data_IF_817194095524
#
_entry.id   IF_817194095524
#
_cell.length_a   1.000
_cell.length_b   1.000
_cell.length_c   1.000
_cell.angle_alpha   90.00
_cell.angle_beta   90.00
_cell.angle_gamma   90.00
#
_symmetry.space_group_name_H-M   'P 1'
#
loop_
_entity.id
_entity.type
_entity.pdbx_description
1 polymer ?
#
# COMPACT_ATOMS: atom_id res chain seq x y z
N UNK A 1 -25.09 -21.25 -14.82
CA UNK A 1 -26.11 -20.94 -14.33
C UNK A 1 -26.99 -22.42 -13.28
N UNK A 2 -28.00 -21.74 -13.01
CA UNK A 2 -29.25 -22.30 -11.99
C UNK A 2 -29.70 -23.08 -13.09
N UNK A 3 -30.39 -24.20 -12.99
CA UNK A 3 -31.37 -25.19 -13.34
C UNK A 3 -32.81 -25.70 -12.17
N UNK A 4 -33.61 -25.84 -13.27
CA UNK A 4 -34.90 -26.40 -12.07
C UNK A 4 -35.14 -27.94 -12.86
N UNK A 5 -35.25 -29.15 -11.76
CA UNK A 5 -35.23 -30.63 -11.97
C UNK A 5 -36.95 -30.41 -11.76
N UNK A 6 -37.37 -30.74 -12.65
CA UNK A 6 -39.12 -31.57 -12.75
C UNK A 6 -39.13 -32.92 -12.78
N UNK A 7 -39.02 -33.12 -11.22
CA UNK A 7 -39.05 -35.29 -11.42
C UNK A 7 -39.91 -35.70 -11.59
N UNK A 8 -41.61 -35.20 -11.66
CA UNK A 8 -42.86 -35.49 -12.06
C UNK A 8 -42.87 -35.71 -13.78
N UNK A 9 -42.14 -34.54 -14.42
CA UNK A 9 -42.06 -34.16 -15.93
C UNK A 9 -41.20 -35.02 -16.29
N UNK A 10 -39.48 -35.49 -15.35
CA UNK A 10 -38.25 -35.77 -15.56
C UNK A 10 -37.86 -34.55 -16.68
N UNK A 11 -38.11 -33.24 -16.66
CA UNK A 11 -37.38 -32.13 -17.28
C UNK A 11 -36.39 -31.63 -16.78
N UNK A 12 -35.71 -30.97 -17.13
CA UNK A 12 -34.60 -29.63 -16.94
C UNK A 12 -35.02 -28.25 -17.80
N UNK A 13 -35.39 -27.20 -17.22
CA UNK A 13 -35.04 -25.63 -17.10
C UNK A 13 -33.91 -25.34 -16.78
N UNK A 14 -33.34 -24.57 -17.50
CA UNK A 14 -32.11 -23.34 -17.49
C UNK A 14 -33.26 -22.09 -17.01
N UNK A 15 -32.92 -21.51 -15.94
CA UNK A 15 -33.79 -20.31 -15.56
C UNK A 15 -32.63 -18.67 -15.75
N UNK A 16 -31.22 -18.98 -15.70
CA UNK A 16 -30.39 -18.05 -15.86
C UNK A 16 -29.66 -17.62 -17.05
N UNK A 17 -29.87 -18.83 -18.03
CA UNK A 17 -29.12 -18.68 -19.45
C UNK A 17 -28.78 -17.43 -19.73
N UNK A 18 -27.18 -16.73 -19.28
CA UNK A 18 -26.71 -15.72 -19.51
C UNK A 18 -25.12 -16.48 -19.41
N UNK A 19 -24.15 -15.20 -19.84
CA UNK A 19 -22.76 -15.66 -19.97
C UNK A 19 -22.07 -14.94 -18.22
N UNK A 20 -22.49 -14.90 -17.30
CA UNK A 20 -22.33 -14.59 -15.91
C UNK A 20 -22.74 -15.85 -15.00
N UNK A 21 -21.47 -15.80 -13.97
CA UNK A 21 -21.68 -16.87 -13.20
C UNK A 21 -22.52 -16.81 -12.52
N UNK A 22 -23.80 -17.75 -12.41
CA UNK A 22 -24.74 -18.32 -11.28
C UNK A 22 -25.16 -19.13 -10.35
N UNK A 23 -24.71 -19.03 -9.09
CA UNK A 23 -24.59 -20.10 -8.33
C UNK A 23 -25.12 -19.88 -7.02
N UNK A 24 -24.95 -20.79 -6.18
CA UNK A 24 -25.33 -20.99 -4.73
C UNK A 24 -27.47 -20.54 -4.86
N UNK A 25 -27.39 -21.61 -5.69
CA UNK A 25 -29.61 -21.19 -5.29
C UNK A 25 -30.19 -21.61 -4.32
N UNK A 26 -31.13 -21.05 -3.75
CA UNK A 26 -31.72 -21.21 -2.19
C UNK A 26 -33.36 -20.62 -2.80
N UNK A 27 -33.83 -21.60 -2.77
CA UNK A 27 -35.65 -21.53 -3.23
C UNK A 27 -36.46 -21.52 -2.08
N UNK A 28 -37.01 -20.17 -1.91
CA UNK A 28 -37.87 -19.93 -0.70
C UNK A 28 -39.45 -19.36 -1.22
N UNK A 29 -40.12 -20.28 -1.32
CA UNK A 29 -41.57 -20.43 -1.70
C UNK A 29 -42.03 -19.97 -3.31
N UNK A 30 -42.12 -18.85 -4.06
CA UNK A 30 -42.08 -18.97 -5.28
C UNK A 30 -40.70 -18.16 -5.79
N UNK A 31 -40.25 -17.78 -4.94
CA UNK A 31 -38.65 -17.00 -5.24
C UNK A 31 -37.14 -18.17 -5.17
N UNK A 32 -36.69 -18.00 -6.46
CA UNK A 32 -35.21 -18.62 -6.39
C UNK A 32 -34.52 -17.95 -6.08
N UNK A 33 -33.28 -17.59 -4.86
CA UNK A 33 -32.22 -16.43 -4.98
C UNK A 33 -31.34 -17.64 -5.16
N UNK A 34 -29.99 -16.41 -5.77
CA UNK A 34 -29.09 -17.13 -5.93
C UNK A 34 -28.31 -15.97 -6.16
N UNK A 35 -26.90 -15.98 -6.19
CA UNK A 35 -25.58 -15.29 -6.49
C UNK A 35 -25.33 -15.36 -8.17
N UNK A 36 -25.28 -13.75 -8.60
CA UNK A 36 -24.68 -13.35 -9.32
C UNK A 36 -23.40 -11.86 -9.87
N UNK A 37 -22.99 -12.32 -10.59
CA UNK A 37 -21.81 -11.33 -11.43
C UNK A 37 -21.80 -10.48 -12.24
N UNK A 38 -23.07 -10.50 -12.84
CA UNK A 38 -23.65 -10.12 -14.53
C UNK A 38 -23.77 -8.51 -14.58
N UNK A 39 -23.36 -8.02 -13.14
CA UNK A 39 -22.90 -6.36 -12.87
C UNK A 39 -21.79 -6.05 -12.31
N UNK A 40 -20.90 -6.78 -12.42
CA UNK A 40 -19.06 -6.90 -12.06
C UNK A 40 -18.98 -7.77 -10.77
N UNK A 41 -19.87 -7.60 -9.77
CA UNK A 41 -19.55 -7.49 -8.56
C UNK A 41 -20.70 -8.65 -7.83
N UNK A 42 -20.45 -9.70 -7.44
CA UNK A 42 -21.22 -10.22 -7.29
C UNK A 42 -22.32 -10.44 -6.16
N UNK A 43 -23.78 -10.26 -6.55
CA UNK A 43 -24.69 -9.85 -5.61
C UNK A 43 -25.64 -10.85 -5.89
N UNK A 44 -26.54 -10.86 -4.51
CA UNK A 44 -27.72 -11.59 -4.68
C UNK A 44 -28.77 -11.12 -6.20
N UNK A 45 -29.88 -12.29 -6.83
CA UNK A 45 -30.07 -11.97 -7.61
C UNK A 45 -31.79 -13.00 -6.85
N UNK A 46 -32.80 -12.72 -7.79
CA UNK A 46 -33.81 -13.58 -7.38
C UNK A 46 -34.90 -13.41 -9.29
N UNK A 47 -34.85 -15.09 -8.88
CA UNK A 47 -35.95 -15.36 -10.18
C UNK A 47 -37.42 -15.72 -9.57
N UNK A 48 -38.29 -15.06 -10.01
CA UNK A 48 -39.75 -15.74 -9.50
C UNK A 48 -40.37 -16.87 -10.42
N UNK A 49 -40.21 -18.31 -10.04
CA UNK A 49 -41.57 -19.28 -10.46
C UNK A 49 -42.28 -19.29 -11.31
N UNK A 50 -43.25 -18.03 -10.73
CA UNK A 50 -44.53 -17.74 -11.48
C UNK A 50 -44.40 -16.59 -12.76
N UNK A 51 -43.54 -16.03 -12.26
CA UNK A 51 -43.40 -14.62 -13.35
C UNK A 51 -42.57 -14.88 -14.36
N UNK A 52 -41.54 -15.20 -14.30
CA UNK A 52 -40.45 -16.19 -15.32
C UNK A 52 -39.69 -15.28 -14.86
N UNK A 53 -39.68 -13.92 -13.86
CA UNK A 53 -38.75 -12.67 -14.08
C UNK A 53 -37.75 -12.77 -13.43
N UNK A 54 -36.17 -12.43 -13.11
CA UNK A 54 -35.23 -12.18 -12.45
C UNK A 54 -34.79 -10.87 -12.09
N UNK A 55 -34.54 -10.45 -10.84
CA UNK A 55 -34.47 -9.48 -10.87
C UNK A 55 -33.21 -8.96 -9.63
N UNK A 56 -32.70 -7.90 -9.45
CA UNK A 56 -31.50 -7.74 -8.24
C UNK A 56 -32.03 -7.78 -6.94
N UNK A 57 -31.47 -8.14 -6.03
CA UNK A 57 -31.90 -7.95 -4.68
C UNK A 57 -30.98 -6.90 -3.74
N UNK A 58 -29.33 -6.98 -4.05
CA UNK A 58 -28.36 -6.71 -3.07
C UNK A 58 -27.33 -5.72 -4.42
N UNK A 59 -27.20 -4.63 -4.17
CA UNK A 59 -26.18 -3.62 -4.95
C UNK A 59 -25.11 -3.14 -3.69
N UNK A 60 -24.04 -4.61 -3.84
CA UNK A 60 -22.89 -3.87 -3.53
C UNK A 60 -21.65 -3.70 -4.18
N UNK A 61 -21.13 -2.88 -4.32
CA UNK A 61 -20.04 -2.29 -5.73
C UNK A 61 -18.85 -2.75 -5.02
N UNK A 62 -18.46 -2.83 -3.85
CA UNK A 62 -16.71 -2.87 -3.52
C UNK A 62 -16.47 -3.96 -3.12
N UNK A 63 -17.25 -5.05 -2.37
CA UNK A 63 -16.87 -6.58 -2.67
C UNK A 63 -17.86 -7.02 -3.05
N UNK A 64 -17.65 -8.73 -3.20
CA UNK A 64 -18.33 -9.83 -3.70
C UNK A 64 -19.46 -10.11 -2.71
N UNK A 65 -20.21 -10.50 -2.49
CA UNK A 65 -21.55 -11.25 -1.67
C UNK A 65 -20.85 -12.39 -1.58
N UNK A 66 -20.46 -13.55 -0.54
CA UNK A 66 -20.03 -14.69 -0.82
C UNK A 66 -21.32 -16.16 0.59
N UNK A 67 -21.10 -17.34 0.27
CA UNK A 67 -21.49 -17.80 1.61
C UNK A 67 -23.10 -17.54 1.97
N UNK A 68 -23.95 -17.54 1.02
CA UNK A 68 -24.71 -17.64 1.16
C UNK A 68 -25.83 -18.53 1.18
N UNK A 69 -26.53 -18.38 2.76
CA UNK A 69 -27.48 -19.91 3.10
C UNK A 69 -28.71 -19.15 3.65
N UNK A 70 -29.69 -20.24 3.71
CA UNK A 70 -31.05 -19.34 3.92
C UNK A 70 -31.75 -20.33 4.39
N UNK A 71 -32.24 -20.00 5.68
CA UNK A 71 -33.40 -20.82 6.61
C UNK A 71 -35.04 -20.55 6.52
N UNK A 72 -35.55 -21.15 6.89
CA UNK A 72 -37.21 -19.78 6.12
C UNK A 72 -37.20 -18.98 5.54
N UNK A 73 -37.37 -17.68 5.24
CA UNK A 73 -37.75 -16.93 5.08
C UNK A 73 -36.24 -16.26 5.19
N UNK A 74 -35.42 -16.14 6.02
CA UNK A 74 -34.18 -15.89 5.95
C UNK A 74 -33.03 -15.99 5.37
N UNK A 75 -31.89 -15.42 5.10
CA UNK A 75 -31.05 -15.43 3.63
C UNK A 75 -29.69 -15.09 4.58
N UNK A 76 -28.80 -15.02 5.07
CA UNK A 76 -27.42 -14.93 5.92
C UNK A 76 -26.23 -15.33 4.56
N UNK A 77 -25.67 -13.92 4.62
CA UNK A 77 -24.32 -13.98 3.77
C UNK A 77 -23.33 -12.97 4.82
N UNK A 78 -21.81 -13.10 3.75
CA UNK A 78 -20.81 -12.50 4.05
C UNK A 78 -20.91 -11.41 2.98
N UNK A 79 -20.05 -10.05 3.13
CA UNK A 79 -19.92 -8.80 2.56
C UNK A 79 -18.81 -7.84 2.63
N UNK A 80 -17.51 -8.33 2.19
CA UNK A 80 -16.57 -7.62 3.11
C UNK A 80 -16.25 -7.39 4.57
N UNK A 81 -16.33 -8.93 4.43
CA UNK A 81 -16.06 -9.49 6.00
C UNK A 81 -16.75 -9.33 7.01
N UNK A 82 -17.89 -9.07 6.36
CA UNK A 82 -19.24 -8.98 8.00
C UNK A 82 -20.30 -9.50 7.07
N UNK A 83 -21.13 -10.25 8.61
CA UNK A 83 -22.15 -11.08 8.18
C UNK A 83 -23.09 -9.89 7.97
N UNK A 84 -24.43 -10.21 7.01
CA UNK A 84 -25.56 -9.47 6.69
C UNK A 84 -26.55 -10.73 6.57
N UNK A 85 -27.70 -10.22 7.52
CA UNK A 85 -28.89 -11.03 7.24
C UNK A 85 -30.10 -10.17 6.59
N UNK A 86 -30.95 -10.60 5.42
CA UNK A 86 -32.21 -10.46 5.06
C UNK A 86 -33.34 -11.26 5.27
N UNK A 87 -34.07 -11.10 5.12
CA UNK A 87 -35.59 -11.64 5.24
C UNK A 87 -35.97 -11.56 3.61
N UNK A 88 -36.88 -12.97 2.84
CA UNK A 88 -36.48 -12.83 1.94
C UNK A 88 -37.94 -11.93 1.27
N UNK A 89 -39.08 -11.90 1.77
CA UNK A 89 -39.77 -10.90 1.56
C UNK A 89 -39.75 -9.49 1.12
N UNK A 90 -39.08 -9.09 2.59
CA UNK A 90 -38.88 -7.63 2.63
C UNK A 90 -37.66 -7.02 1.37
N UNK A 91 -36.64 -7.89 1.37
CA UNK A 91 -35.13 -8.07 0.43
C UNK A 91 -34.32 -7.10 0.80
N UNK A 92 -34.51 -6.44 2.45
CA UNK A 92 -33.34 -5.64 2.85
C UNK A 92 -32.07 -6.06 3.46
N UNK A 93 -31.40 -6.26 2.91
CA UNK A 93 -30.10 -6.58 3.82
C UNK A 93 -29.59 -5.39 5.44
N UNK A 94 -29.81 -6.10 6.24
CA UNK A 94 -28.85 -5.68 7.25
C UNK A 94 -27.89 -6.62 7.61
N UNK A 95 -26.58 -5.53 8.51
CA UNK A 95 -25.76 -6.17 8.64
C UNK A 95 -25.73 -6.21 10.19
N UNK A 96 -25.40 -7.17 10.53
CA UNK A 96 -24.90 -8.34 11.73
C UNK A 96 -24.30 -7.85 12.41
N UNK A 97 -24.87 -7.03 14.11
CA UNK A 97 -23.88 -6.46 14.99
C UNK A 97 -23.43 -7.89 15.91
N UNK A 98 -21.68 -7.91 15.69
CA UNK A 98 -21.61 -9.13 16.97
C UNK A 98 -20.27 -8.30 17.87
N UNK A 99 -20.73 -8.37 18.91
CA UNK A 99 -19.66 -8.08 19.60
C UNK A 99 -19.61 -8.86 20.27
N UNK A 100 -17.83 -9.24 21.22
CA UNK A 100 -17.45 -10.10 21.71
C UNK A 100 -16.72 -9.25 22.97
N UNK A 101 -17.64 -9.86 24.24
CA UNK A 101 -16.50 -10.05 24.99
C UNK A 101 -15.23 -10.98 25.83
N UNK A 102 -14.42 -10.31 25.38
CA UNK A 102 -12.92 -10.85 25.78
C UNK A 102 -12.13 -9.85 26.12
N UNK A 103 -10.98 -10.77 27.09
CA UNK A 103 -9.75 -9.99 27.52
C UNK A 103 -8.73 -9.47 26.65
N UNK A 104 -8.72 -9.98 25.57
CA UNK A 104 -8.09 -9.28 24.50
C UNK A 104 -6.60 -9.95 24.69
N UNK A 105 -6.23 -10.57 25.13
CA UNK A 105 -4.87 -10.90 25.78
C UNK A 105 -3.83 -10.52 24.78
N UNK A 106 -4.01 -11.08 24.15
CA UNK A 106 -2.85 -10.36 22.99
C UNK A 106 -2.72 -9.55 21.71
N UNK A 107 -3.76 -8.35 22.81
CA UNK A 107 -3.68 -6.46 22.35
C UNK A 107 -3.76 -6.16 23.56
N UNK A 108 -3.20 -6.62 24.18
CA UNK A 108 -2.47 -6.09 25.37
C UNK A 108 -1.13 -5.24 25.56
N UNK A 109 -1.10 -4.38 25.60
CA UNK A 109 0.54 -3.91 25.64
C UNK A 109 1.32 -4.23 26.48
N UNK A 110 2.62 -4.54 25.30
CA UNK A 110 3.81 -5.74 26.03
C UNK A 110 4.95 -5.03 26.01
N UNK A 111 5.71 -4.88 26.44
CA UNK A 111 7.07 -5.05 26.27
C UNK A 111 8.05 -5.94 25.67
N UNK A 112 8.72 -5.61 24.45
CA UNK A 112 9.28 -6.53 23.80
C UNK A 112 10.74 -5.82 23.59
N UNK A 113 11.68 -6.75 23.21
CA UNK A 113 13.23 -6.39 22.86
C UNK A 113 13.04 -6.24 21.20
N UNK A 114 13.29 -4.75 20.91
CA UNK A 114 13.06 -4.20 19.94
C UNK A 114 14.27 -4.68 18.73
N UNK A 115 15.10 -5.09 18.85
CA UNK A 115 16.67 -5.15 18.55
C UNK A 115 16.57 -5.85 17.46
N UNK A 116 15.96 -7.33 17.02
CA UNK A 116 15.47 -8.22 16.12
C UNK A 116 14.55 -7.52 15.20
N UNK A 117 13.66 -6.70 15.55
CA UNK A 117 12.50 -6.13 14.49
C UNK A 117 13.67 -4.53 13.54
N UNK A 118 14.66 -4.26 13.86
CA UNK A 118 15.35 -2.89 13.16
C UNK A 118 15.60 -3.15 11.87
N UNK A 119 15.13 -2.61 10.59
CA UNK A 119 15.22 -2.41 9.69
C UNK A 119 15.95 -1.39 8.90
N UNK A 120 16.04 0.02 9.66
CA UNK A 120 16.94 1.25 9.42
C UNK A 120 17.71 1.90 10.57
N UNK A 121 18.76 2.19 10.56
CA UNK A 121 18.85 3.47 11.18
C UNK A 121 19.95 4.39 10.80
N UNK A 122 19.75 6.04 11.30
CA UNK A 122 20.73 7.33 10.64
C UNK A 122 20.90 7.51 11.95
N UNK A 123 22.42 8.03 12.11
CA UNK A 123 23.20 8.77 13.23
C UNK A 123 22.80 10.12 12.48
N UNK A 124 22.30 10.93 13.69
CA UNK A 124 22.19 12.60 13.65
C UNK A 124 23.73 13.18 13.29
N UNK A 125 23.76 14.03 12.52
CA UNK A 125 25.25 14.92 12.31
C UNK A 125 26.12 15.27 13.05
N UNK A 126 25.70 15.26 14.42
CA UNK A 126 26.91 15.62 15.99
C UNK A 126 26.65 14.15 16.58
N UNK A 127 26.09 12.89 16.18
CA UNK A 127 26.32 11.62 16.73
C UNK A 127 26.29 11.14 18.06
N UNK A 128 25.08 12.34 18.43
CA UNK A 128 24.29 12.43 19.89
C UNK A 128 23.03 11.61 19.54
N UNK A 129 22.66 11.24 18.52
CA UNK A 129 21.19 10.51 18.67
C UNK A 129 21.44 9.65 17.41
N UNK A 130 20.28 7.92 17.48
CA UNK A 130 20.22 7.69 16.44
C UNK A 130 18.77 7.77 16.10
N UNK A 131 18.17 7.81 14.85
CA UNK A 131 16.73 7.08 14.52
C UNK A 131 16.82 5.83 13.83
N UNK A 132 15.76 4.75 14.43
CA UNK A 132 15.67 3.71 14.48
C UNK A 132 14.26 3.43 13.60
N UNK A 133 14.51 2.70 12.77
CA UNK A 133 12.60 2.01 12.24
C UNK A 133 12.70 0.95 12.76
N UNK A 134 11.71 0.87 13.90
CA UNK A 134 11.61 -0.54 14.09
C UNK A 134 9.68 -1.40 13.87
N UNK A 135 9.43 -2.24 13.82
CA UNK A 135 7.95 -3.36 13.61
C UNK A 135 7.05 -1.34 12.75
N UNK A 136 7.55 -0.75 12.09
CA UNK A 136 6.42 -0.09 11.14
C UNK A 136 6.74 1.38 12.54
N UNK A 137 7.43 1.56 13.10
CA UNK A 137 7.80 2.61 13.86
C UNK A 137 9.10 3.42 13.78
N UNK A 138 9.23 4.98 13.83
CA UNK A 138 10.33 5.54 13.91
C UNK A 138 10.49 6.00 15.65
N UNK A 139 11.63 5.32 15.98
CA UNK A 139 12.15 5.77 16.90
C UNK A 139 13.40 6.05 16.95
N UNK A 140 13.72 7.58 17.96
CA UNK A 140 14.45 8.57 18.41
C UNK A 140 15.52 8.31 19.56
N UNK A 141 16.65 7.33 19.57
CA UNK A 141 17.41 6.91 20.76
C UNK A 141 18.71 7.62 20.80
N UNK A 142 19.12 8.09 22.47
CA UNK A 142 20.45 8.62 22.85
C UNK A 142 21.31 8.07 21.96
N UNK A 143 22.39 8.15 21.88
CA UNK A 143 23.83 7.79 21.63
C UNK A 143 24.35 6.84 22.74
N UNK A 144 24.35 7.38 23.87
CA UNK A 144 24.91 7.25 25.21
C UNK A 144 23.74 6.93 26.39
N UNK A 145 23.29 8.45 27.26
CA UNK A 145 22.15 7.79 28.04
C UNK A 145 21.29 9.42 27.70
N UNK A 146 20.16 8.82 28.17
CA UNK A 146 18.75 10.15 27.43
C UNK A 146 17.32 8.85 27.44
N UNK A 147 16.76 9.77 27.15
CA UNK A 147 15.15 9.03 26.71
C UNK A 147 15.27 8.54 25.61
N UNK A 148 14.28 7.08 25.10
CA UNK A 148 14.36 6.94 23.64
C UNK A 148 12.52 7.47 23.51
N UNK A 149 12.36 8.13 22.28
CA UNK A 149 11.34 8.49 22.54
C UNK A 149 10.73 7.75 20.33
N UNK A 150 9.41 7.25 20.71
CA UNK A 150 9.11 6.93 19.74
C UNK A 150 8.27 8.51 19.04
N UNK A 151 8.81 8.65 17.95
CA UNK A 151 8.02 10.09 16.86
C UNK A 151 6.92 9.71 16.53
N UNK A 152 6.64 8.63 15.87
CA UNK A 152 5.64 8.08 14.45
C UNK A 152 4.12 8.21 15.43
N UNK A 153 3.98 7.38 16.04
CA UNK A 153 2.94 6.50 17.10
C UNK A 153 1.59 6.72 16.63
N UNK A 154 2.04 5.67 15.16
CA UNK A 154 0.98 5.50 14.52
C UNK A 154 1.07 3.69 14.29
N UNK A 155 0.13 3.46 15.12
CA UNK A 155 -0.03 1.68 15.20
C UNK A 155 -0.83 1.04 14.22
N UNK A 156 -1.60 2.30 12.94
CA UNK A 156 -2.62 2.00 11.59
C UNK A 156 -1.51 1.99 10.47
N UNK A 157 0.10 2.57 10.96
CA UNK A 157 0.71 2.74 9.31
C UNK A 157 2.04 1.93 9.46
N UNK A 158 2.52 1.58 8.25
CA UNK A 158 3.94 1.34 8.31
C UNK A 158 5.08 2.55 8.17
N UNK A 159 5.72 2.48 8.60
CA UNK A 159 7.02 3.42 8.74
C UNK A 159 8.23 2.97 8.81
N UNK A 160 8.96 3.10 7.47
CA UNK A 160 10.42 2.44 7.49
C UNK A 160 11.20 3.92 6.77
N UNK A 161 12.57 3.58 6.71
CA UNK A 161 13.58 4.07 6.04
C UNK A 161 14.07 5.64 6.64
N UNK A 162 13.73 5.73 7.54
CA UNK A 162 14.23 7.10 8.77
C UNK A 162 15.21 7.39 8.97
N UNK A 163 15.63 8.56 8.18
CA UNK A 163 17.14 9.11 7.98
C UNK A 163 16.86 11.04 8.81
N UNK A 164 18.29 11.11 9.43
CA UNK A 164 18.52 12.41 9.61
C UNK A 164 18.62 13.08 8.04
N UNK A 165 18.06 14.68 8.42
CA UNK A 165 18.63 15.77 7.59
C UNK A 165 20.00 15.75 7.85
N UNK A 166 20.42 16.63 6.57
CA UNK A 166 22.41 16.13 6.92
C UNK A 166 22.98 17.57 7.67
N UNK A 167 21.81 18.55 7.89
CA UNK A 167 21.77 19.44 8.94
C UNK A 167 21.26 19.51 10.27
N UNK A 168 20.82 18.12 10.68
CA UNK A 168 20.55 17.48 12.06
C UNK A 168 18.82 17.99 12.59
N UNK A 169 18.42 19.22 11.46
CA UNK A 169 17.06 19.48 12.21
C UNK A 169 16.02 18.79 11.67
N UNK A 170 15.78 17.77 10.98
CA UNK A 170 14.63 17.07 10.40
C UNK A 170 14.93 15.67 10.57
N UNK A 171 14.03 14.92 10.51
CA UNK A 171 13.96 13.35 10.14
C UNK A 171 12.85 13.14 9.17
N UNK A 172 12.92 12.41 8.10
CA UNK A 172 12.35 12.05 7.12
C UNK A 172 12.17 10.85 7.18
N UNK A 173 11.03 10.26 6.72
CA UNK A 173 11.06 8.88 6.70
C UNK A 173 8.97 8.46 5.81
N UNK A 174 9.55 7.42 5.30
CA UNK A 174 8.45 6.76 4.32
C UNK A 174 7.09 6.10 5.08
N UNK A 175 6.05 6.50 4.99
CA UNK A 175 4.87 6.06 5.77
C UNK A 175 3.42 5.78 4.83
N UNK A 176 2.96 4.48 4.91
CA UNK A 176 1.58 4.44 4.16
C UNK A 176 0.29 5.21 4.46
N UNK A 177 0.26 5.73 6.06
CA UNK A 177 -0.87 6.36 6.91
C UNK A 177 -1.77 6.59 5.73
N UNK A 178 -1.52 7.27 4.68
CA UNK A 178 -2.51 7.48 3.84
C UNK A 178 -3.15 6.62 2.94
N UNK A 179 -2.86 5.51 2.20
CA UNK A 179 -3.07 4.28 2.09
C UNK A 179 -1.63 4.06 0.98
N UNK A 180 -1.27 4.95 0.26
CA UNK A 180 -0.11 4.57 -0.67
C UNK A 180 1.16 5.50 0.53
N UNK A 181 2.49 4.23 -0.24
CA UNK A 181 3.90 5.35 0.71
C UNK A 181 3.53 6.54 -0.09
N UNK A 182 4.37 7.35 0.80
CA UNK A 182 4.45 8.85 1.05
C UNK A 182 5.65 9.22 1.82
N UNK A 183 6.45 10.32 1.40
CA UNK A 183 7.67 11.47 2.29
C UNK A 183 6.74 11.66 3.10
N UNK A 184 7.35 11.57 4.48
CA UNK A 184 6.70 12.62 5.50
C UNK A 184 8.31 13.43 6.00
N UNK A 185 8.02 14.74 7.14
CA UNK A 185 9.25 15.18 7.41
C UNK A 185 8.66 15.69 8.94
N UNK A 186 9.56 14.98 10.02
CA UNK A 186 8.99 15.61 11.56
C UNK A 186 10.52 16.46 11.72
N UNK A 187 10.66 17.15 12.56
CA UNK A 187 11.02 18.21 13.09
C UNK A 187 11.50 17.01 13.84
N UNK A 188 13.14 17.13 14.67
CA UNK A 188 14.17 16.50 15.14
C UNK A 188 13.51 16.73 16.52
N UNK A 189 13.17 17.73 17.39
CA UNK A 189 13.07 18.13 18.85
C UNK A 189 11.20 17.74 18.95
N UNK A 190 10.48 18.25 18.04
CA UNK A 190 9.37 18.62 18.27
C UNK A 190 8.30 18.58 17.36
N UNK A 191 7.11 18.24 16.99
CA UNK A 191 6.33 18.27 15.96
C UNK A 191 5.51 17.33 15.33
N UNK A 192 4.23 17.88 14.92
CA UNK A 192 3.51 17.02 13.98
C UNK A 192 4.30 16.83 12.59
N UNK A 193 4.21 15.01 12.02
CA UNK A 193 4.76 15.08 10.76
C UNK A 193 4.39 16.45 9.85
N UNK A 194 5.10 16.36 8.70
CA UNK A 194 4.28 17.03 7.91
C UNK A 194 4.61 15.89 6.48
N UNK A 195 3.68 15.61 5.51
CA UNK A 195 3.56 15.16 4.74
C UNK A 195 4.38 15.88 3.63
N UNK A 196 5.37 15.01 3.01
CA UNK A 196 5.69 16.04 1.78
C UNK A 196 5.42 15.79 -0.01
N UNK A 197 5.38 14.51 0.14
CA UNK A 197 4.53 14.08 -1.42
C UNK A 197 3.00 13.26 -1.08
N UNK A 198 2.26 13.97 -1.90
CA UNK A 198 0.70 13.46 -1.89
C UNK A 198 0.10 12.82 -3.06
N UNK A 199 -0.62 11.71 -3.86
CA UNK A 199 -0.99 11.32 -4.79
C UNK A 199 -0.14 10.12 -5.52
N UNK A 200 0.69 9.82 -4.76
CA UNK A 200 1.89 9.16 -5.01
C UNK A 200 0.81 8.11 -5.71
N UNK A 201 1.85 7.52 -7.01
CA UNK A 201 1.10 6.56 -7.59
C UNK A 201 1.62 4.86 -7.89
N UNK A 202 2.73 4.91 -7.00
CA UNK A 202 3.54 3.71 -6.47
C UNK A 202 4.09 3.85 -5.36
N UNK A 203 4.53 2.71 -5.09
CA UNK A 203 5.39 2.37 -3.77
C UNK A 203 6.76 2.92 -3.81
N UNK A 204 7.26 3.71 -3.00
CA UNK A 204 8.48 4.26 -3.04
C UNK A 204 9.21 3.43 -2.57
N UNK A 205 10.20 3.07 -2.97
CA UNK A 205 11.58 2.67 -2.42
C UNK A 205 12.33 3.13 -1.38
N UNK A 206 13.39 3.70 -1.64
CA UNK A 206 14.30 4.39 -1.17
C UNK A 206 14.54 6.23 -1.08
N UNK A 207 15.17 6.91 -0.19
CA UNK A 207 15.47 7.82 -0.41
C UNK A 207 16.39 8.40 0.17
N UNK A 208 16.80 9.46 -0.06
CA UNK A 208 18.63 10.28 -0.13
C UNK A 208 18.40 11.60 0.59
N UNK A 209 18.54 11.97 1.43
CA UNK A 209 19.01 13.55 1.82
C UNK A 209 20.22 14.29 0.61
N UNK A 210 20.02 15.38 0.21
CA UNK A 210 21.06 16.31 -0.32
C UNK A 210 21.94 16.92 1.08
N UNK A 211 22.87 17.35 0.96
CA UNK A 211 24.46 17.52 1.47
C UNK A 211 23.31 18.43 2.35
N UNK A 212 22.97 19.86 1.87
CA UNK A 212 22.75 20.73 2.11
C UNK A 212 20.80 21.03 2.56
N UNK A 213 20.67 19.77 2.98
CA UNK A 213 19.13 19.23 2.99
C UNK A 213 17.74 20.02 2.78
N UNK A 214 17.95 20.77 1.39
CA UNK A 214 16.97 21.65 0.67
C UNK A 214 16.32 20.41 -0.02
N UNK A 215 17.22 19.55 -0.53
CA UNK A 215 16.55 18.24 -1.40
C UNK A 215 16.37 16.90 -0.87
N UNK A 216 15.42 16.06 -1.48
CA UNK A 216 15.33 14.60 -1.39
C UNK A 216 15.25 13.54 -2.40
N UNK A 217 15.74 13.14 -2.79
CA UNK A 217 16.27 12.74 -4.08
C UNK A 217 15.04 11.01 -3.93
N UNK A 218 14.49 10.32 -4.88
CA UNK A 218 13.86 9.21 -4.29
C UNK A 218 13.81 8.51 -5.42
N UNK A 219 13.31 7.20 -4.98
CA UNK A 219 13.02 6.04 -6.06
C UNK A 219 11.86 5.16 -5.88
N UNK A 220 11.34 5.08 -7.14
CA UNK A 220 10.16 4.39 -7.08
C UNK A 220 10.18 2.80 -7.87
N UNK A 221 8.79 2.30 -7.68
CA UNK A 221 8.55 1.20 -7.76
C UNK A 221 7.99 0.97 -9.77
N UNK A 222 7.93 2.22 -10.12
CA UNK A 222 7.94 2.60 -11.60
C UNK A 222 9.39 3.17 -12.21
N UNK A 223 10.48 2.38 -11.68
CA UNK A 223 11.86 2.99 -11.96
C UNK A 223 11.93 3.84 -12.03
N UNK A 224 11.83 5.34 -11.59
CA UNK A 224 11.93 6.43 -11.73
C UNK A 224 12.84 6.81 -10.80
N UNK A 225 13.52 7.82 -10.95
CA UNK A 225 13.97 8.99 -9.90
C UNK A 225 13.47 9.88 -9.95
N UNK A 226 13.19 10.66 -8.92
CA UNK A 226 12.60 11.92 -8.30
C UNK A 226 13.02 12.59 -7.34
N UNK A 227 13.27 13.93 -7.95
CA UNK A 227 13.83 15.10 -6.71
C UNK A 227 12.44 15.78 -6.52
N UNK A 228 12.28 15.91 -4.82
CA UNK A 228 11.96 16.27 -4.10
C UNK A 228 12.05 17.73 -3.46
N UNK A 229 11.79 19.13 -3.66
CA UNK A 229 12.26 20.32 -3.28
C UNK A 229 11.69 20.38 -1.83
N UNK A 230 12.57 20.72 -0.28
CA UNK A 230 11.42 20.19 0.85
C UNK A 230 10.71 21.29 1.19
N UNK A 231 11.26 22.68 0.94
CA UNK A 231 10.34 23.49 1.31
C UNK A 231 9.34 23.80 0.67
N UNK A 232 9.34 23.38 -0.80
CA UNK A 232 8.57 23.68 -1.67
C UNK A 232 7.27 22.56 -1.86
N UNK A 233 7.86 21.83 -1.57
CA UNK A 233 7.01 20.03 -1.71
C UNK A 233 6.98 19.98 -3.21
N UNK A 234 7.59 20.69 -4.22
CA UNK A 234 7.36 20.09 -5.69
C UNK A 234 8.37 19.40 -5.78
N UNK A 235 7.64 17.69 -6.31
CA UNK A 235 8.12 16.81 -7.09
C UNK A 235 8.80 17.12 -8.35
N UNK A 236 9.39 16.71 -9.16
CA UNK A 236 10.28 16.77 -10.43
C UNK A 236 10.84 15.35 -10.50
N UNK A 237 10.04 14.64 -11.96
CA UNK A 237 10.66 13.48 -12.18
C UNK A 237 11.83 13.46 -12.97
N UNK A 238 13.10 13.06 -12.57
CA UNK A 238 14.74 13.66 -13.18
C UNK A 238 14.52 12.35 -14.22
N UNK A 239 14.42 11.36 -14.36
CA UNK A 239 13.94 9.95 -15.06
C UNK A 239 13.44 9.02 -15.25
N UNK A 240 13.12 8.00 -15.62
CA UNK A 240 12.67 7.02 -15.77
C UNK A 240 13.52 5.61 -16.55
N UNK A 241 13.62 4.72 -15.90
CA UNK A 241 14.36 3.47 -16.86
C UNK A 241 13.34 2.73 -17.60
N UNK A 242 13.14 2.04 -18.23
CA UNK A 242 12.83 1.24 -19.39
C UNK A 242 13.10 -0.34 -18.95
N UNK A 243 14.37 -0.22 -18.17
CA UNK A 243 14.76 -1.50 -18.30
C UNK A 243 15.09 -2.01 -16.80
N UNK A 244 15.42 -1.60 -15.91
CA UNK A 244 14.95 -1.59 -14.41
C UNK A 244 15.26 -0.82 -13.49
N UNK A 245 15.57 -1.02 -12.00
CA UNK A 245 15.15 0.31 -11.06
C UNK A 245 16.85 0.57 -11.23
N UNK A 246 16.62 1.83 -11.06
CA UNK A 246 18.07 2.46 -10.68
C UNK A 246 18.26 2.57 -9.50
N UNK A 247 19.80 1.80 -8.89
CA UNK A 247 20.51 1.91 -7.81
C UNK A 247 21.53 2.79 -7.91
N UNK A 248 21.68 2.80 -6.23
CA UNK A 248 23.04 3.16 -5.31
C UNK A 248 22.72 5.34 -5.66
N UNK A 249 21.63 5.25 -6.01
CA UNK A 249 21.71 6.87 -5.89
C UNK A 249 21.92 7.79 -4.77
N UNK A 250 23.15 8.71 -4.82
CA UNK A 250 23.43 9.57 -4.21
C UNK A 250 24.24 10.76 -4.37
N UNK A 251 23.62 12.10 -3.66
CA UNK A 251 24.33 13.02 -4.28
C UNK A 251 25.49 13.28 -4.12
N UNK A 252 26.10 14.18 -5.18
CA UNK A 252 27.12 15.01 -5.22
C UNK A 252 26.99 16.02 -3.71
N UNK A 253 28.73 15.94 -3.16
CA UNK A 253 28.94 17.12 -1.80
C UNK A 253 28.61 18.71 -1.70
N UNK A 254 28.12 19.16 -3.01
CA UNK A 254 27.77 19.86 -3.49
C UNK A 254 26.18 20.27 -3.77
N UNK A 255 25.52 18.84 -4.18
CA UNK A 255 24.08 18.85 -4.23
C UNK A 255 23.64 19.32 -5.36
N UNK A 256 24.51 19.25 -6.46
CA UNK A 256 24.29 20.08 -7.65
C UNK A 256 24.22 18.27 -8.68
N UNK A 257 24.70 17.59 -8.36
CA UNK A 257 24.46 16.08 -9.28
C UNK A 257 24.29 14.79 -8.72
N UNK A 258 24.16 14.02 -8.98
CA UNK A 258 23.56 12.78 -8.69
C UNK A 258 24.57 11.48 -9.34
N UNK A 259 25.05 10.78 -8.85
CA UNK A 259 25.37 9.19 -9.08
C UNK A 259 23.72 8.30 -9.16
N UNK A 260 24.63 7.22 -9.65
CA UNK A 260 23.60 5.93 -9.55
C UNK A 260 23.82 5.03 -10.99
N UNK A 261 23.54 3.90 -10.61
CA UNK A 261 23.70 3.10 -11.55
C UNK A 261 22.29 2.03 -12.29
N UNK A 262 22.52 1.58 -13.21
CA UNK A 262 21.12 1.12 -13.88
C UNK A 262 22.13 0.30 -14.96
N UNK A 263 21.08 -0.71 -15.40
CA UNK A 263 21.98 -2.22 -16.08
C UNK A 263 21.65 -0.95 -17.69
N UNK A 264 22.72 -1.50 -18.64
CA UNK A 264 22.52 -1.31 -19.95
C UNK A 264 21.59 -2.48 -21.12
N UNK A 265 21.47 -1.97 -22.15
CA UNK A 265 21.01 -3.25 -23.36
C UNK A 265 21.50 -4.44 -22.79
N UNK A 266 22.34 -4.56 -22.79
CA UNK A 266 23.24 -5.72 -22.37
C UNK A 266 23.69 -6.73 -20.83
N UNK A 267 22.76 -5.83 -19.92
CA UNK A 267 22.63 -6.24 -18.94
C UNK A 267 23.39 -6.03 -18.19
N UNK A 268 24.61 -5.54 -18.63
CA UNK A 268 25.59 -4.49 -17.57
C UNK A 268 25.55 -3.41 -16.63
N UNK A 269 25.64 -3.65 -15.98
CA UNK A 269 25.32 -2.38 -14.83
C UNK A 269 26.21 -1.20 -14.77
N UNK A 270 25.79 0.10 -15.65
CA UNK A 270 26.74 1.20 -15.69
C UNK A 270 26.45 2.18 -14.57
N UNK A 271 27.70 2.94 -14.37
CA UNK A 271 27.36 3.96 -13.29
C UNK A 271 27.37 5.41 -14.28
N UNK A 272 26.64 6.35 -13.93
CA UNK A 272 25.85 7.30 -14.62
C UNK A 272 26.18 8.64 -13.53
N UNK A 273 26.71 9.85 -14.22
CA UNK A 273 26.33 10.92 -13.57
C UNK A 273 24.88 11.44 -13.53
N UNK A 274 23.78 12.36 -13.34
CA UNK A 274 22.85 13.32 -13.61
C UNK A 274 23.23 14.74 -13.14
N UNK A 275 23.48 16.15 -14.28
CA UNK A 275 23.43 17.16 -13.57
C UNK A 275 22.45 17.99 -13.65
N UNK A 276 21.72 17.55 -12.75
CA UNK A 276 20.48 18.65 -11.80
C UNK A 276 20.22 19.98 -11.80
N UNK A 277 21.02 20.82 -12.80
CA UNK A 277 20.78 21.81 -13.06
C UNK A 277 20.40 21.57 -14.85
N UNK A 278 21.49 21.07 -15.56
CA UNK A 278 21.56 20.82 -16.78
C UNK A 278 20.31 19.94 -17.12
N UNK A 279 20.23 18.97 -16.60
CA UNK A 279 18.70 17.98 -16.36
C UNK A 279 19.23 17.08 -17.77
N UNK A 280 20.91 16.39 -17.50
CA UNK A 280 21.29 15.65 -18.37
C UNK A 280 22.48 14.53 -17.54
N UNK A 281 22.17 13.08 -17.89
CA UNK A 281 23.10 12.33 -17.62
C UNK A 281 24.12 11.95 -18.41
N UNK A 282 24.94 11.17 -17.90
CA UNK A 282 26.38 11.10 -18.93
C UNK A 282 27.09 9.66 -17.71
N UNK A 283 27.35 8.34 -18.78
CA UNK A 283 27.65 7.69 -18.36
C UNK A 283 29.26 7.78 -17.98
N UNK A 284 29.52 7.16 -17.02
CA UNK A 284 30.55 7.23 -16.33
C UNK A 284 31.80 5.90 -16.26
N UNK A 285 31.06 5.28 -16.32
CA UNK A 285 32.04 3.60 -16.97
C UNK A 285 31.17 3.39 -18.40
N UNK A 286 31.69 2.17 -18.74
CA UNK A 286 31.40 1.72 -19.99
C UNK A 286 30.57 0.42 -19.68
N UNK A 287 30.47 -0.29 -20.92
CA UNK A 287 29.51 -1.56 -21.35
C UNK A 287 29.86 -2.51 -21.12
N UNK A 288 31.29 -2.54 -20.16
CA UNK A 288 31.69 -4.55 -20.52
C UNK A 288 31.78 -5.14 -19.08
N UNK A 289 32.18 -4.09 -18.16
CA UNK A 289 32.11 -4.81 -16.62
C UNK A 289 30.65 -4.35 -15.92
N UNK A 290 30.25 -5.01 -14.65
CA UNK A 290 29.33 -4.58 -14.42
C UNK A 290 30.34 -3.30 -12.98
N UNK A 291 29.28 -2.48 -13.06
CA UNK A 291 29.91 -1.42 -11.90
C UNK A 291 28.95 -0.77 -11.12
N UNK A 292 28.96 -0.30 -9.94
CA UNK A 292 28.51 -0.29 -8.68
C UNK A 292 29.01 0.49 -8.05
N UNK A 293 28.20 1.19 -6.89
CA UNK A 293 28.55 1.63 -5.41
C UNK A 293 29.14 2.85 -5.95
N UNK A 294 28.89 3.76 -6.30
CA UNK A 294 29.49 4.94 -6.82
C UNK A 294 29.50 5.83 -5.85
N UNK A 295 30.62 6.54 -5.55
CA UNK A 295 30.89 7.66 -4.13
C UNK A 295 31.48 8.83 -5.23
N UNK A 296 31.39 9.97 -4.99
CA UNK A 296 31.76 11.05 -4.85
C UNK A 296 32.94 11.47 -4.37
N UNK A 297 33.47 12.05 -4.44
CA UNK A 297 34.99 12.54 -3.51
C UNK A 297 34.79 14.33 -2.86
N UNK A 298 35.36 13.87 -1.94
CA UNK A 298 34.51 15.32 -1.35
C UNK A 298 35.55 16.54 -1.81
N UNK A 299 36.64 16.67 -2.54
CA UNK A 299 37.85 17.41 -3.20
C UNK A 299 37.42 17.66 -4.96
#
# INVERSE_FOLDING_TARGET
DVWIYDPAKKSVENITNNVAQDIFPMWIGDDIFFLSDRDRTMNIFVYNTKTKQTSKVTNFTEYDVKFPSASGNTIVFENGGYIYKMDAATRQPEKVNISLASDNIYARSAIKNGAKYLTAASASPDGERVVVTARGEVFNLPSTKGVTKNITRTPGAHERNAQWSSDGKYIAYISDATGETELYLQDAVEGNPVQLTKNNDTYIRSFEWSPDSKKIVYTDRQNRINLLDVASRQVTMLLQDPMGEPQDVTFSPDSKWLTYTRDADNEITVVYVYDIAGKKEYPVTDKWYNSSSPVFSTD
#
